data_IF_334864271980
#
_entry.id   IF_334864271980
#
_cell.length_a   1.000
_cell.length_b   1.000
_cell.length_c   1.000
_cell.angle_alpha   90.00
_cell.angle_beta   90.00
_cell.angle_gamma   90.00
#
_symmetry.space_group_name_H-M   'P 1'
#
loop_
_entity.id
_entity.type
_entity.pdbx_description
1 polymer ?
#
# COMPACT_ATOMS: atom_id res chain seq x y z
N UNK A 1 2.21 -1.72 -15.46
CA UNK A 1 2.69 -2.68 -14.41
C UNK A 1 2.81 -1.75 -13.23
N UNK A 2 2.10 -3.02 -12.49
CA UNK A 2 1.39 -2.36 -11.43
C UNK A 2 2.63 -3.30 -10.11
N UNK A 3 2.40 -3.17 -8.76
CA UNK A 3 3.39 -4.33 -7.66
C UNK A 3 3.74 -5.12 -7.70
N UNK A 4 4.57 -5.98 -7.70
CA UNK A 4 4.81 -7.38 -7.54
C UNK A 4 5.89 -7.47 -6.06
N UNK A 5 5.17 -7.83 -5.12
CA UNK A 5 5.69 -8.18 -4.12
C UNK A 5 4.84 -8.77 -2.68
N UNK A 6 5.47 -8.80 -1.51
CA UNK A 6 4.76 -9.45 -0.34
C UNK A 6 4.20 -8.15 0.56
N UNK A 7 3.02 -8.75 0.77
CA UNK A 7 2.39 -7.95 2.42
C UNK A 7 2.40 -9.50 3.24
N UNK A 8 2.67 -8.51 4.18
CA UNK A 8 2.84 -9.72 5.90
C UNK A 8 2.28 -8.86 7.36
N UNK A 9 1.17 -9.85 7.75
CA UNK A 9 0.24 -9.16 8.77
C UNK A 9 0.67 -10.23 10.03
N UNK A 10 1.22 -9.33 11.20
CA UNK A 10 1.39 -10.05 12.39
C UNK A 10 1.22 -9.35 13.37
N UNK A 11 0.55 -10.28 14.70
CA UNK A 11 0.94 -9.44 15.79
C UNK A 11 2.19 -9.38 16.64
N UNK A 12 2.64 -7.73 16.93
CA UNK A 12 3.86 -7.86 17.26
C UNK A 12 4.09 -6.41 17.99
N UNK A 13 4.11 -6.48 19.39
CA UNK A 13 4.71 -5.12 20.05
C UNK A 13 5.94 -4.42 19.98
N UNK A 14 6.61 -4.93 18.73
CA UNK A 14 8.13 -4.14 18.11
C UNK A 14 7.64 -4.37 16.77
N UNK A 15 8.11 -3.35 15.71
CA UNK A 15 8.33 -3.11 14.31
C UNK A 15 8.57 -4.56 13.75
N UNK A 16 7.75 -5.23 12.73
CA UNK A 16 7.69 -6.54 11.99
C UNK A 16 9.40 -6.80 11.41
N UNK A 17 9.93 -5.64 10.96
CA UNK A 17 11.54 -5.37 10.25
C UNK A 17 12.09 -5.90 11.67
N UNK A 18 12.02 -5.98 12.66
CA UNK A 18 13.04 -6.25 13.74
C UNK A 18 12.39 -7.96 14.41
N UNK A 19 11.81 -8.47 13.91
CA UNK A 19 11.36 -9.55 13.92
C UNK A 19 12.15 -10.45 12.93
N UNK A 20 13.30 -11.67 13.76
CA UNK A 20 13.77 -12.69 13.71
C UNK A 20 14.09 -12.98 11.88
N UNK A 21 12.54 -13.40 12.26
CA UNK A 21 12.16 -14.33 10.08
C UNK A 21 12.17 -13.07 9.09
N UNK A 22 11.87 -11.79 9.36
CA UNK A 22 11.83 -10.80 8.89
C UNK A 22 13.35 -9.74 8.60
N UNK A 23 13.68 -9.50 9.73
CA UNK A 23 14.83 -8.67 9.93
C UNK A 23 15.86 -9.42 9.24
N UNK A 24 16.43 -10.60 9.12
CA UNK A 24 17.48 -11.48 8.47
C UNK A 24 17.33 -11.31 6.60
N UNK A 25 16.03 -10.81 6.28
CA UNK A 25 15.68 -10.56 5.26
C UNK A 25 15.80 -9.06 4.41
N UNK A 26 16.39 -8.25 5.43
CA UNK A 26 16.26 -7.01 5.05
C UNK A 26 17.24 -6.22 4.35
N UNK A 27 17.96 -6.71 4.30
CA UNK A 27 19.92 -5.96 3.45
C UNK A 27 20.56 -6.66 2.57
N UNK A 28 20.17 -6.89 1.58
CA UNK A 28 21.15 -6.81 0.47
C UNK A 28 21.91 -5.70 -0.32
N UNK A 29 22.39 -5.29 -0.51
CA UNK A 29 23.43 -4.43 -1.10
C UNK A 29 22.63 -2.81 -1.96
N UNK A 30 20.90 -3.24 -2.18
CA UNK A 30 20.44 -2.80 -2.88
C UNK A 30 19.38 -1.97 -1.84
N UNK A 31 18.72 -1.17 -1.48
CA UNK A 31 17.76 -0.19 -0.40
C UNK A 31 16.16 -0.32 -1.39
N UNK A 32 16.16 -1.57 -2.18
CA UNK A 32 15.16 -1.26 -2.64
C UNK A 32 14.25 -2.83 -2.44
N UNK A 33 15.16 -3.41 -1.63
CA UNK A 33 14.78 -4.72 -1.03
C UNK A 33 14.11 -5.00 0.42
N UNK A 34 13.60 -3.20 1.19
CA UNK A 34 13.17 -3.02 2.11
C UNK A 34 11.90 -3.69 2.74
N UNK A 35 11.43 -3.95 3.90
CA UNK A 35 10.20 -3.70 4.36
C UNK A 35 10.05 -2.56 5.04
N UNK A 36 8.90 -1.93 4.03
CA UNK A 36 8.03 -0.91 5.07
C UNK A 36 7.18 -0.60 5.30
N UNK A 37 6.91 -0.51 6.62
CA UNK A 37 5.59 -0.67 7.58
C UNK A 37 4.50 -0.08 6.82
N UNK A 38 3.34 -0.69 6.76
CA UNK A 38 2.29 -0.01 6.94
C UNK A 38 1.28 0.98 7.68
N UNK A 39 0.45 1.38 7.58
CA UNK A 39 -0.38 2.12 8.82
C UNK A 39 -0.53 1.33 9.90
N UNK A 40 -0.38 1.36 11.28
CA UNK A 40 -0.55 0.04 12.25
C UNK A 40 -1.84 -0.10 12.45
N UNK A 41 -2.43 -0.88 13.25
CA UNK A 41 -3.67 -1.51 13.54
C UNK A 41 -3.64 -1.39 15.36
N UNK A 42 -4.51 -0.64 16.32
CA UNK A 42 -4.28 -1.10 17.35
C UNK A 42 -4.51 -2.71 17.85
N UNK A 43 -3.90 -3.31 19.17
CA UNK A 43 -4.02 -4.06 19.69
C UNK A 43 -2.55 -4.93 19.34
N UNK A 44 -1.66 -4.12 18.60
CA UNK A 44 -0.23 -4.63 18.35
C UNK A 44 -0.29 -5.18 16.79
N UNK A 45 -1.24 -5.30 15.46
CA UNK A 45 -1.71 -6.08 14.57
C UNK A 45 -0.84 -4.41 13.60
N UNK A 46 0.20 -6.00 12.73
CA UNK A 46 1.34 -4.95 12.31
C UNK A 46 0.84 -5.38 10.72
N UNK A 47 1.01 -4.74 9.97
CA UNK A 47 0.84 -4.68 8.00
C UNK A 47 2.94 -4.20 8.26
N UNK A 48 3.30 -5.28 7.17
CA UNK A 48 4.38 -4.51 6.59
C UNK A 48 4.49 -5.12 4.70
N UNK A 49 5.07 -4.11 3.85
CA UNK A 49 4.69 -4.76 2.32
C UNK A 49 6.35 -4.32 2.08
N UNK A 50 7.17 -5.29 1.11
CA UNK A 50 8.17 -5.57 0.67
C UNK A 50 8.61 -4.81 -0.38
N UNK A 51 9.30 -3.75 -0.46
CA UNK A 51 9.87 -2.43 -1.19
C UNK A 51 9.71 -3.40 -3.27
N UNK A 52 9.97 -4.31 -3.53
CA UNK A 52 9.93 -4.72 -4.78
C UNK A 52 10.66 -6.41 -4.64
N UNK A 53 9.47 -7.19 -5.00
CA UNK A 53 10.31 -8.56 -5.61
C UNK A 53 9.47 -9.57 -4.09
N UNK A 54 9.59 -10.67 -4.14
CA UNK A 54 9.49 -11.50 -2.86
C UNK A 54 9.86 -11.48 -1.66
N UNK A 55 9.52 -11.61 -0.40
CA UNK A 55 10.55 -11.64 0.91
C UNK A 55 10.99 -13.34 1.12
N UNK A 56 10.53 -14.26 0.43
CA UNK A 56 10.70 -15.34 0.15
C UNK A 56 10.59 -16.58 -1.04
N UNK A 57 11.15 -17.29 -1.15
CA UNK A 57 10.72 -18.54 -2.33
C UNK A 57 9.79 -19.69 -1.33
N UNK A 58 9.42 -19.37 0.21
CA UNK A 58 8.92 -20.42 0.53
C UNK A 58 7.71 -19.31 1.94
N UNK A 59 6.75 -19.17 1.40
CA UNK A 59 6.07 -18.76 2.13
C UNK A 59 5.63 -19.06 3.09
N UNK A 60 5.09 -20.49 3.30
CA UNK A 60 4.89 -21.21 4.21
C UNK A 60 5.66 -21.29 5.35
N UNK A 61 6.95 -21.38 4.97
CA UNK A 61 7.95 -21.33 5.80
C UNK A 61 8.03 -20.00 6.78
N UNK A 62 8.45 -19.10 6.33
CA UNK A 62 8.01 -17.94 6.48
C UNK A 62 6.94 -17.64 7.79
N UNK A 63 5.94 -18.06 7.14
CA UNK A 63 4.46 -17.94 7.95
C UNK A 63 4.98 -18.85 9.66
N UNK A 64 5.42 -20.06 9.89
CA UNK A 64 5.53 -20.50 10.55
C UNK A 64 6.35 -20.23 11.51
N UNK A 65 7.43 -19.50 10.75
CA UNK A 65 8.04 -18.88 11.69
C UNK A 65 7.73 -17.48 12.31
N UNK A 66 7.07 -16.86 11.80
CA UNK A 66 6.07 -15.61 11.95
C UNK A 66 5.15 -16.25 13.40
N UNK A 67 4.53 -16.57 13.11
CA UNK A 67 3.64 -17.73 14.19
C UNK A 67 4.38 -18.32 15.62
N UNK A 68 5.31 -18.48 15.06
CA UNK A 68 5.92 -18.97 16.12
C UNK A 68 6.92 -18.17 17.17
N UNK A 69 7.50 -17.29 16.60
CA UNK A 69 7.65 -15.96 16.98
C UNK A 69 6.89 -14.75 17.88
N UNK A 70 5.86 -15.09 17.32
CA UNK A 70 4.82 -13.67 17.79
C UNK A 70 3.75 -14.56 18.84
N UNK A 71 3.85 -16.12 18.45
CA UNK A 71 2.77 -16.35 19.10
C UNK A 71 1.20 -16.27 19.09
N UNK A 72 0.98 -15.79 17.99
CA UNK A 72 -0.19 -15.02 17.38
C UNK A 72 -0.70 -15.31 15.77
N UNK A 73 -1.86 -15.54 14.81
CA UNK A 73 -2.13 -15.89 13.62
C UNK A 73 -1.65 -14.94 13.19
N UNK A 74 -0.68 -15.42 11.81
CA UNK A 74 -0.24 -14.13 11.12
C UNK A 74 -0.76 -14.88 9.69
N UNK A 75 -0.79 -13.62 8.61
CA UNK A 75 -0.55 -13.80 6.81
C UNK A 75 0.26 -13.22 6.17
N UNK A 76 0.57 -13.88 5.11
CA UNK A 76 1.44 -13.19 3.90
C UNK A 76 0.07 -13.47 2.99
N UNK A 77 0.49 -12.08 2.06
CA UNK A 77 -0.12 -11.97 0.92
C UNK A 77 0.72 -11.55 0.11
N UNK A 78 0.94 -12.18 -1.29
CA UNK A 78 1.72 -12.18 -2.77
C UNK A 78 0.66 -11.46 -3.72
N UNK A 79 1.52 -10.32 -4.23
CA UNK A 79 0.66 -9.90 -5.44
C UNK A 79 1.41 -9.59 -6.69
N UNK A 80 0.69 -9.97 -7.25
CA UNK A 80 1.27 -9.99 -8.58
C UNK A 80 1.22 -9.21 -9.85
N UNK A 81 1.53 -8.19 -10.59
CA UNK A 81 1.82 -6.80 -10.94
C UNK A 81 0.13 -5.78 -10.46
N UNK A 82 -0.09 -6.12 -9.23
CA UNK A 82 -1.37 -5.48 -8.67
C UNK A 82 -2.69 -5.65 -8.90
N UNK A 83 -2.76 -7.63 -9.87
CA UNK A 83 -3.80 -7.58 -10.97
C UNK A 83 -4.28 -8.79 -9.68
N UNK A 84 -3.52 -9.70 -9.54
CA UNK A 84 -3.83 -10.98 -8.38
C UNK A 84 -3.04 -10.97 -7.00
N UNK A 85 -3.32 -11.42 -5.90
CA UNK A 85 -3.19 -11.76 -4.61
C UNK A 85 -3.40 -13.29 -4.38
N UNK A 86 -2.06 -13.77 -3.80
CA UNK A 86 -2.68 -14.91 -3.40
C UNK A 86 -2.13 -15.10 -1.79
N UNK A 87 -2.82 -15.15 -1.24
CA UNK A 87 -2.98 -14.62 0.74
C UNK A 87 -2.82 -16.37 1.11
N UNK A 88 -2.16 -16.76 1.92
CA UNK A 88 -1.62 -17.76 3.24
C UNK A 88 -2.69 -17.31 4.63
N UNK A 89 -3.19 -17.74 4.90
CA UNK A 89 -2.86 -17.46 6.68
C UNK A 89 -2.46 -19.00 7.49
N UNK A 90 -1.92 -18.50 9.12
CA UNK A 90 -1.56 -19.96 10.04
C UNK A 90 -1.91 -19.30 10.98
N UNK A 91 -2.41 -20.24 11.94
CA UNK A 91 -2.69 -19.92 13.33
C UNK A 91 -1.69 -20.62 14.10
N UNK A 92 -1.37 -20.38 15.60
CA UNK A 92 -1.08 -20.56 16.32
C UNK A 92 -1.15 -22.62 16.79
N UNK A 93 -2.63 -22.59 16.55
CA UNK A 93 -3.30 -24.42 16.45
C UNK A 93 -2.45 -25.20 15.35
N UNK A 94 -1.82 -24.40 14.39
CA UNK A 94 -1.34 -24.78 13.18
C UNK A 94 -2.79 -25.23 12.03
N UNK A 95 -3.82 -24.39 12.57
CA UNK A 95 -4.96 -24.22 11.35
C UNK A 95 -4.28 -23.36 9.98
N UNK A 96 -4.31 -24.00 8.80
CA UNK A 96 -3.97 -23.25 7.44
C UNK A 96 -5.04 -23.00 6.27
N UNK A 97 -4.54 -21.53 5.90
CA UNK A 97 -5.55 -21.86 4.43
C UNK A 97 -4.94 -21.09 3.15
N UNK A 98 -5.35 -20.88 2.53
CA UNK A 98 -4.64 -20.16 1.31
C UNK A 98 -6.10 -19.91 0.07
N UNK A 99 -6.20 -18.42 -0.37
CA UNK A 99 -7.30 -18.37 -1.19
C UNK A 99 -6.72 -17.30 -2.28
N UNK A 100 -6.72 -17.01 -3.26
CA UNK A 100 -6.64 -15.99 -4.40
C UNK A 100 -8.24 -14.90 -4.00
N UNK A 101 -7.25 -14.03 -4.04
CA UNK A 101 -8.08 -12.90 -4.67
C UNK A 101 -8.07 -12.44 -5.67
N UNK A 102 -9.25 -11.76 -6.25
CA UNK A 102 -9.27 -11.42 -7.81
C UNK A 102 -9.47 -12.80 -8.62
N UNK A 103 -10.74 -13.71 -8.12
CA UNK A 103 -11.09 -14.92 -8.98
C UNK A 103 -11.23 -14.91 -10.62
N UNK A 104 -11.65 -13.66 -10.94
CA UNK A 104 -11.82 -13.38 -12.43
C UNK A 104 -10.65 -13.43 -13.32
N UNK A 105 -9.43 -12.34 -12.42
CA UNK A 105 -8.06 -11.80 -13.11
C UNK A 105 -7.44 -13.60 -12.93
N UNK A 106 -7.55 -14.14 -11.64
CA UNK A 106 -7.14 -15.90 -11.81
C UNK A 106 -7.51 -16.85 -12.95
N UNK A 107 -8.74 -16.32 -13.30
CA UNK A 107 -9.52 -17.37 -14.59
C UNK A 107 -9.06 -17.02 -15.54
N UNK A 108 -8.58 -15.44 -15.76
CA UNK A 108 -8.19 -14.97 -16.91
C UNK A 108 -6.30 -15.44 -17.75
N UNK A 109 -5.54 -16.06 -15.99
CA UNK A 109 -4.40 -16.62 -16.38
C UNK A 109 -4.26 -17.68 -16.11
N UNK A 110 -5.72 -18.36 -16.38
CA UNK A 110 -6.12 -20.29 -16.46
C UNK A 110 -5.49 -20.70 -15.60
N UNK A 111 -5.53 -20.03 -14.23
CA UNK A 111 -5.93 -20.44 -12.61
C UNK A 111 -7.20 -20.74 -12.30
N UNK A 112 -7.01 -22.38 -11.82
CA UNK A 112 -8.30 -22.69 -11.42
C UNK A 112 -9.02 -22.16 -10.25
N UNK A 113 -10.59 -21.63 -10.72
CA UNK A 113 -11.37 -20.53 -9.64
C UNK A 113 -11.82 -21.74 -9.21
N UNK A 114 -12.27 -21.76 -7.67
CA UNK A 114 -12.81 -22.46 -6.63
C UNK A 114 -14.41 -22.46 -6.93
N UNK A 115 -14.92 -22.99 -6.97
CA UNK A 115 -16.60 -23.13 -6.62
C UNK A 115 -16.75 -22.51 -5.34
N UNK A 116 -18.55 -22.62 -5.81
CA UNK A 116 -18.81 -21.84 -4.37
C UNK A 116 -18.77 -22.51 -3.51
N UNK A 117 -19.07 -23.70 -2.95
CA UNK A 117 -18.81 -24.44 -2.16
C UNK A 117 -17.34 -24.61 -1.41
N UNK A 118 -16.37 -24.30 -2.33
CA UNK A 118 -14.98 -24.17 -1.91
C UNK A 118 -14.49 -22.68 -1.19
N UNK A 119 -15.28 -21.76 -1.92
CA UNK A 119 -15.24 -20.06 -1.85
C UNK A 119 -15.92 -20.43 0.17
N UNK A 120 -17.10 -20.80 0.16
CA UNK A 120 -18.01 -20.82 1.78
C UNK A 120 -16.93 -21.72 2.36
N UNK A 121 -16.24 -23.05 2.12
CA UNK A 121 -15.05 -23.23 3.01
C UNK A 121 -14.27 -22.41 3.44
N UNK A 122 -13.52 -22.31 2.99
CA UNK A 122 -12.46 -20.62 2.57
C UNK A 122 -12.77 -20.03 3.18
N UNK A 123 -14.09 -19.34 3.06
CA UNK A 123 -14.17 -18.00 4.32
C UNK A 123 -14.50 -18.71 5.83
N UNK A 124 -15.11 -20.03 5.83
CA UNK A 124 -14.89 -20.85 7.38
C UNK A 124 -13.72 -20.95 7.74
N UNK A 125 -12.56 -21.22 6.68
CA UNK A 125 -10.93 -21.07 7.43
C UNK A 125 -10.94 -20.00 7.67
N UNK A 126 -10.70 -18.90 7.44
CA UNK A 126 -10.25 -17.68 7.07
C UNK A 126 -11.62 -17.07 8.42
N UNK A 127 -12.62 -17.33 9.00
CA UNK A 127 -13.40 -16.67 9.88
C UNK A 127 -12.71 -17.49 10.94
N UNK A 128 -12.40 -19.14 11.00
CA UNK A 128 -11.62 -19.85 12.03
C UNK A 128 -10.12 -19.39 12.36
N UNK A 129 -9.47 -18.24 11.62
CA UNK A 129 -7.76 -17.64 11.68
C UNK A 129 -8.54 -16.41 12.30
N UNK A 130 -9.77 -15.89 12.08
CA UNK A 130 -10.05 -14.50 12.60
C UNK A 130 -10.15 -14.54 14.75
N UNK A 131 -11.27 -15.77 14.95
CA UNK A 131 -11.60 -16.23 15.84
C UNK A 131 -9.84 -16.57 16.94
N UNK A 132 -9.29 -17.28 15.78
CA UNK A 132 -7.97 -17.59 17.07
C UNK A 132 -7.21 -16.20 17.24
N UNK A 133 -7.26 -15.06 16.01
CA UNK A 133 -6.87 -13.59 16.62
C UNK A 133 -7.48 -13.12 17.72
N UNK A 134 -8.61 -13.71 17.90
CA UNK A 134 -9.32 -12.37 19.02
C UNK A 134 -10.94 -12.23 18.71
N UNK A 135 -10.42 -12.10 17.22
CA UNK A 135 -11.98 -11.02 16.33
C UNK A 135 -13.08 -12.40 15.95
N UNK A 136 -14.35 -11.72 15.52
CA UNK A 136 -15.17 -12.08 14.73
C UNK A 136 -15.52 -11.88 13.39
N UNK A 137 -15.11 -12.60 12.87
CA UNK A 137 -15.64 -12.07 10.76
C UNK A 137 -17.44 -12.31 10.55
N UNK A 138 -17.20 -11.58 9.90
CA UNK A 138 -18.63 -11.71 9.76
C UNK A 138 -19.03 -12.68 8.33
N UNK A 139 -19.42 -13.90 8.22
CA UNK A 139 -19.31 -14.34 6.57
C UNK A 139 -19.73 -13.61 5.67
N UNK A 140 -20.81 -13.07 5.13
CA UNK A 140 -20.99 -12.26 4.38
C UNK A 140 -19.86 -11.22 3.77
N UNK A 141 -19.27 -10.71 4.36
CA UNK A 141 -18.04 -9.90 4.06
C UNK A 141 -16.97 -10.33 3.65
N UNK A 142 -16.70 -11.31 3.87
CA UNK A 142 -15.19 -12.64 3.61
C UNK A 142 -15.92 -12.91 2.07
N UNK A 143 -17.15 -13.34 2.17
CA UNK A 143 -17.97 -13.98 1.22
C UNK A 143 -17.90 -13.07 0.28
N UNK A 144 -17.98 -11.86 0.39
CA UNK A 144 -17.91 -10.58 -0.82
C UNK A 144 -16.46 -10.18 -1.19
N UNK A 145 -15.77 -10.29 -0.44
CA UNK A 145 -14.18 -9.91 -1.03
C UNK A 145 -13.73 -10.79 -1.44
N UNK A 146 -13.65 -12.44 -1.17
CA UNK A 146 -13.61 -13.29 -1.82
C UNK A 146 -14.14 -13.83 -3.05
N UNK A 147 -15.02 -12.70 -3.48
CA UNK A 147 -15.89 -13.30 -5.21
C UNK A 147 -15.75 -11.66 -5.48
N UNK A 148 -15.06 -10.71 -5.03
CA UNK A 148 -15.00 -9.64 -5.86
C UNK A 148 -13.53 -9.71 -6.69
N UNK A 149 -14.20 -8.29 -7.56
CA UNK A 149 -12.48 -8.23 -8.73
C UNK A 149 -12.22 -6.93 -8.17
N UNK A 150 -10.93 -7.34 -8.20
CA UNK A 150 -9.85 -5.79 -7.45
C UNK A 150 -10.30 -4.65 -8.46
N UNK A 151 -10.69 -3.39 -8.24
CA UNK A 151 -10.80 -1.98 -8.55
C UNK A 151 -9.96 -0.78 -7.72
N UNK A 152 -8.86 -0.13 -8.15
CA UNK A 152 -8.36 -0.90 -9.29
C UNK A 152 -7.64 -1.92 -8.98
N UNK A 153 -7.10 -2.20 -8.01
CA UNK A 153 -5.69 -2.83 -7.88
C UNK A 153 -6.31 -3.77 -6.66
N UNK A 154 -5.66 -5.46 -6.25
CA UNK A 154 -6.12 -6.35 -5.44
C UNK A 154 -5.26 -6.27 -4.63
N UNK A 155 -4.79 -5.19 -3.74
CA UNK A 155 -3.98 -4.92 -2.74
C UNK A 155 -5.17 -4.52 -1.80
N UNK A 156 -6.40 -3.62 -2.31
CA UNK A 156 -7.19 -3.00 -1.79
C UNK A 156 -8.28 -4.18 -1.21
N UNK A 157 -8.21 -5.17 -2.06
CA UNK A 157 -8.93 -6.66 -1.53
C UNK A 157 -8.48 -7.47 -0.44
N UNK A 158 -6.82 -7.48 -0.39
CA UNK A 158 -5.94 -7.89 0.81
C UNK A 158 -6.28 -7.11 2.31
N UNK A 159 -6.67 -5.18 1.96
CA UNK A 159 -6.99 -4.98 3.25
C UNK A 159 -8.51 -4.95 3.82
N UNK A 160 -9.74 -4.82 2.48
CA UNK A 160 -10.42 -5.55 3.45
C UNK A 160 -11.02 -6.95 3.80
N UNK A 161 -10.04 -7.78 3.32
CA UNK A 161 -10.28 -9.15 3.55
C UNK A 161 -9.51 -8.92 5.31
N UNK A 162 -8.41 -8.30 5.82
CA UNK A 162 -8.34 -7.63 6.93
C UNK A 162 -9.09 -7.77 7.50
N UNK A 163 -9.89 -5.89 6.95
CA UNK A 163 -11.02 -5.64 8.03
C UNK A 163 -12.63 -6.61 7.73
N UNK A 164 -12.66 -7.58 7.02
CA UNK A 164 -13.60 -8.82 7.46
C UNK A 164 -13.11 -9.63 7.95
N UNK A 165 -12.03 -10.16 8.50
CA UNK A 165 -11.78 -10.48 9.48
C UNK A 165 -12.24 -10.01 11.08
N UNK A 166 -12.57 -8.51 10.52
CA UNK A 166 -13.46 -7.68 11.81
C UNK A 166 -11.57 -7.44 12.68
N UNK A 167 -10.47 -7.09 12.13
CA UNK A 167 -9.38 -6.68 13.14
C UNK A 167 -10.18 -4.93 12.81
N UNK A 168 -9.36 -4.22 14.12
CA UNK A 168 -9.72 -2.96 13.77
C UNK A 168 -8.87 -2.23 12.86
N UNK A 169 -9.56 -0.93 12.27
CA UNK A 169 -9.18 -0.14 11.23
C UNK A 169 -8.10 -0.03 11.16
N UNK A 170 -6.99 0.10 10.19
CA UNK A 170 -5.49 0.90 10.41
C UNK A 170 -5.86 2.28 11.35
N UNK A 171 -5.17 2.42 12.26
CA UNK A 171 -5.01 3.43 13.03
C UNK A 171 -4.38 4.56 11.75
N UNK A 172 -5.11 5.66 11.74
CA UNK A 172 -5.01 6.40 10.82
C UNK A 172 -3.40 6.51 11.14
N UNK A 173 -2.67 6.86 10.08
CA UNK A 173 -1.11 6.40 10.26
C UNK A 173 -1.12 8.01 10.93
N UNK A 174 -0.17 7.92 12.05
CA UNK A 174 -0.39 9.42 13.12
C UNK A 174 -0.65 10.56 12.10
N UNK A 175 -1.43 11.36 12.10
CA UNK A 175 -1.43 12.19 11.22
C UNK A 175 -0.32 13.16 11.19
N UNK A 176 0.79 13.49 10.30
CA UNK A 176 2.06 14.14 10.57
C UNK A 176 1.67 15.04 11.30
N UNK A 177 2.33 14.57 12.71
CA UNK A 177 2.27 15.49 13.97
C UNK A 177 1.23 16.84 13.37
N UNK A 178 0.30 16.89 14.52
CA UNK A 178 -0.38 18.44 14.74
C UNK A 178 0.42 19.91 14.34
N UNK A 179 0.74 20.17 13.28
CA UNK A 179 1.10 20.93 12.75
C UNK A 179 -0.40 21.94 12.30
N UNK A 180 -0.31 23.24 12.37
CA UNK A 180 -1.74 23.69 12.03
C UNK A 180 -2.32 23.17 10.40
N UNK A 181 -3.08 22.38 10.88
CA UNK A 181 -4.03 22.15 9.02
C UNK A 181 -4.65 23.38 8.64
N UNK A 182 -3.66 24.28 7.66
CA UNK A 182 -4.08 25.06 6.81
C UNK A 182 -3.93 24.25 5.50
N UNK A 183 -3.83 24.65 4.50
CA UNK A 183 -4.14 24.42 3.68
C UNK A 183 -2.48 23.94 2.58
N UNK A 184 -2.05 23.19 1.62
CA UNK A 184 -1.01 23.50 0.62
C UNK A 184 -0.45 25.15 1.26
N UNK A 185 -1.46 25.83 0.64
CA UNK A 185 -2.19 27.02 1.27
C UNK A 185 -2.85 27.60 0.77
N UNK A 186 -4.26 28.57 1.00
CA UNK A 186 -5.16 29.15 0.50
C UNK A 186 -4.44 30.20 -0.70
N UNK A 187 -4.70 29.72 -2.07
CA UNK A 187 -4.35 30.56 -3.41
C UNK A 187 -2.94 30.31 -3.78
N UNK A 188 -2.53 29.35 -4.14
CA UNK A 188 -1.46 28.87 -4.94
C UNK A 188 -1.94 28.49 -5.77
N UNK A 189 -1.09 29.31 -6.66
CA UNK A 189 -1.42 29.73 -8.38
C UNK A 189 -0.32 29.12 -8.97
N UNK A 190 -0.80 27.84 -9.52
CA UNK A 190 -0.07 26.76 -10.79
C UNK A 190 0.83 28.06 -11.63
N UNK A 191 2.10 27.46 -12.36
CA UNK A 191 2.73 28.57 -13.16
C UNK A 191 1.79 28.63 -14.42
N UNK A 192 1.64 29.34 -15.57
CA UNK A 192 0.61 29.92 -16.63
C UNK A 192 1.18 28.62 -17.24
N UNK A 193 2.66 28.23 -17.68
CA UNK A 193 2.90 27.01 -18.49
C UNK A 193 3.01 25.75 -18.33
N UNK A 194 2.00 25.64 -16.93
CA UNK A 194 2.12 24.13 -16.25
C UNK A 194 1.05 23.65 -17.91
N UNK A 195 1.03 22.56 -17.90
CA UNK A 195 -0.03 21.98 -18.67
C UNK A 195 -1.11 21.76 -18.31
N UNK A 196 -2.62 21.78 -19.37
CA UNK A 196 -4.05 21.79 -17.96
C UNK A 196 -5.11 20.79 -18.91
N UNK A 197 -5.82 20.10 -18.55
CA UNK A 197 -6.93 19.47 -18.95
C UNK A 197 -6.34 18.08 -19.81
N UNK A 198 -7.01 18.00 -21.18
CA UNK A 198 -6.30 16.96 -22.06
C UNK A 198 -4.67 17.16 -21.98
N UNK A 199 -4.19 18.44 -21.89
CA UNK A 199 -2.87 18.51 -22.07
C UNK A 199 -1.67 17.68 -21.07
N UNK A 200 -2.49 17.64 -20.03
CA UNK A 200 -1.81 17.45 -18.80
C UNK A 200 -2.50 15.85 -18.41
N UNK A 201 -3.35 15.76 -19.43
CA UNK A 201 -3.58 14.05 -19.27
C UNK A 201 -2.55 13.24 -20.66
N UNK A 202 -2.25 13.85 -21.35
CA UNK A 202 -1.41 13.40 -22.67
C UNK A 202 -0.21 13.31 -21.60
N UNK A 203 0.12 14.42 -20.64
CA UNK A 203 1.76 14.44 -20.42
C UNK A 203 2.14 13.43 -19.63
N UNK A 204 1.34 12.89 -18.80
CA UNK A 204 1.05 11.68 -17.61
C UNK A 204 0.81 10.48 -18.27
N UNK A 205 0.22 10.15 -19.55
CA UNK A 205 -0.03 9.17 -20.03
C UNK A 205 1.24 8.61 -20.53
N UNK A 206 1.88 9.84 -21.53
CA UNK A 206 3.16 9.87 -22.65
C UNK A 206 4.60 9.91 -21.59
N UNK A 207 4.13 10.41 -20.48
CA UNK A 207 5.46 10.23 -19.32
C UNK A 207 6.14 8.85 -19.62
N UNK A 208 7.45 8.84 -19.85
CA UNK A 208 8.53 7.89 -20.31
C UNK A 208 8.89 7.51 -19.09
N UNK A 209 9.09 6.17 -18.91
CA UNK A 209 10.18 6.02 -17.29
C UNK A 209 11.18 6.22 -17.52
N UNK A 210 11.41 6.03 -16.01
CA UNK A 210 12.47 7.00 -15.59
C UNK A 210 12.97 8.69 -16.20
N UNK A 211 11.70 9.59 -16.52
CA UNK A 211 11.26 10.97 -16.60
C UNK A 211 9.90 11.65 -15.47
N UNK A 212 10.36 12.38 -15.29
CA UNK A 212 9.68 13.31 -14.52
C UNK A 212 8.52 14.30 -15.48
N UNK A 213 7.84 14.83 -14.46
CA UNK A 213 6.83 16.06 -14.97
C UNK A 213 6.81 16.93 -13.58
N UNK A 214 7.07 17.96 -13.58
CA UNK A 214 7.25 19.06 -12.73
C UNK A 214 5.65 20.08 -12.47
N UNK A 215 5.14 20.55 -11.83
CA UNK A 215 3.91 21.60 -11.94
C UNK A 215 4.53 22.68 -11.11
N UNK A 216 5.38 23.14 -11.32
CA UNK A 216 5.74 24.56 -10.45
C UNK A 216 4.77 25.29 -10.03
N UNK A 217 4.45 26.29 -8.73
CA UNK A 217 3.98 27.46 -8.43
C UNK A 217 4.60 29.06 -9.23
N UNK A 218 3.38 29.78 -9.64
CA UNK A 218 4.11 30.79 -10.16
C UNK A 218 4.65 31.81 -9.28
N UNK A 219 5.89 31.91 -9.80
CA UNK A 219 6.86 32.86 -8.83
C UNK A 219 7.72 32.19 -7.77
N UNK A 220 7.86 31.04 -7.54
CA UNK A 220 8.23 29.50 -6.20
C UNK A 220 8.48 28.68 -6.56
N UNK A 221 10.27 28.49 -6.53
CA UNK A 221 10.44 26.80 -7.49
C UNK A 221 10.70 26.14 -5.99
N UNK A 222 10.11 26.56 -4.97
CA UNK A 222 10.37 25.70 -3.47
C UNK A 222 8.45 24.93 -3.55
N UNK A 223 7.39 25.39 -4.56
CA UNK A 223 6.30 25.45 -4.56
C UNK A 223 5.96 24.05 -6.13
N UNK A 224 5.94 23.39 -5.32
CA UNK A 224 5.74 22.45 -6.72
C UNK A 224 4.97 21.08 -6.62
N UNK A 225 3.93 20.31 -7.57
CA UNK A 225 3.82 19.13 -7.10
C UNK A 225 4.53 18.32 -8.99
N UNK A 226 5.27 17.09 -8.65
CA UNK A 226 5.98 16.21 -9.45
C UNK A 226 5.21 15.04 -9.31
N UNK A 227 5.23 14.52 -10.67
CA UNK A 227 5.49 12.73 -10.78
C UNK A 227 6.44 12.35 -11.38
N UNK A 228 6.93 11.31 -11.17
CA UNK A 228 8.27 10.76 -11.49
C UNK A 228 7.41 9.23 -12.24
N UNK A 229 7.62 8.87 -13.21
CA UNK A 229 7.06 7.78 -13.78
C UNK A 229 8.63 6.88 -13.62
N UNK A 230 8.68 5.81 -12.53
CA UNK A 230 10.04 5.24 -12.25
C UNK A 230 10.24 4.07 -13.15
N UNK A 231 11.60 3.77 -12.80
CA UNK A 231 11.98 2.53 -14.33
C UNK A 231 11.26 0.96 -13.99
N UNK A 232 10.80 0.81 -13.02
CA UNK A 232 9.70 0.02 -12.97
C UNK A 232 7.74 -0.10 -13.10
N UNK A 233 7.85 1.44 -13.42
CA UNK A 233 6.26 1.71 -14.47
C UNK A 233 5.64 2.28 -13.32
N UNK A 234 5.68 2.46 -12.09
CA UNK A 234 5.54 3.12 -11.03
C UNK A 234 5.23 4.34 -11.03
N UNK A 235 4.55 5.28 -10.73
CA UNK A 235 4.33 6.63 -10.35
C UNK A 235 5.11 7.12 -8.80
N UNK A 236 5.72 8.00 -8.67
CA UNK A 236 6.58 8.26 -7.30
C UNK A 236 5.67 9.85 -7.54
N UNK A 237 4.21 10.25 -6.90
CA UNK A 237 4.29 11.85 -7.06
C UNK A 237 4.61 12.25 -5.86
N UNK A 238 4.63 13.56 -6.05
CA UNK A 238 5.16 14.69 -4.53
C UNK A 238 4.77 15.83 -4.29
N UNK A 239 4.88 16.31 -3.83
CA UNK A 239 4.43 18.00 -4.08
C UNK A 239 5.24 18.23 -2.89
N UNK A 240 5.87 20.24 -3.11
CA UNK A 240 6.59 20.42 -1.76
C UNK A 240 5.85 21.89 -1.91
N UNK A 241 5.76 22.45 -0.83
CA UNK A 241 4.84 23.36 -0.35
C UNK A 241 5.91 24.65 0.26
N UNK A 242 7.02 25.31 -0.58
CA UNK A 242 7.45 26.40 -0.52
C UNK A 242 8.90 26.45 0.56
N UNK A 243 8.94 25.43 1.38
CA UNK A 243 9.58 24.60 2.39
C UNK A 243 10.10 23.12 2.50
N UNK A 244 11.68 22.71 2.20
CA UNK A 244 12.33 21.90 2.35
C UNK A 244 11.77 20.67 2.74
N UNK A 245 10.66 21.30 4.31
CA UNK A 245 10.67 20.22 5.32
C UNK A 245 9.24 20.00 5.06
N UNK A 246 8.32 21.02 4.53
CA UNK A 246 7.54 20.76 3.39
C UNK A 246 7.11 20.07 2.23
N UNK A 247 7.99 18.58 2.06
CA UNK A 247 7.98 18.25 0.90
C UNK A 247 7.58 16.38 1.63
N UNK A 248 6.47 15.95 0.72
CA UNK A 248 5.87 15.07 0.52
C UNK A 248 5.67 14.36 -0.56
N UNK A 249 5.58 12.93 -0.42
CA UNK A 249 5.53 11.56 -1.38
C UNK A 249 4.72 10.81 -1.41
N UNK A 250 4.62 9.91 -2.44
CA UNK A 250 3.35 8.75 -2.16
C UNK A 250 3.59 8.30 -3.57
N UNK A 251 3.02 6.38 -3.42
CA UNK A 251 3.08 5.84 -5.01
C UNK A 251 1.85 5.32 -5.56
N UNK A 252 2.08 5.11 -6.33
CA UNK A 252 0.77 5.06 -6.90
C UNK A 252 1.07 4.39 -8.55
N UNK A 253 0.57 2.95 -8.97
CA UNK A 253 0.41 2.96 -10.29
C UNK A 253 -0.89 3.24 -11.66
N UNK A 254 -1.37 3.75 -10.53
CA UNK A 254 -2.47 4.16 -11.32
C UNK A 254 -2.62 5.90 -11.62
N UNK A 255 -2.17 6.01 -13.51
CA UNK A 255 -2.15 7.18 -14.58
C UNK A 255 -3.10 8.16 -13.65
N UNK A 256 -4.25 7.31 -13.94
CA UNK A 256 -5.72 7.90 -13.74
C UNK A 256 -5.60 9.17 -12.06
N UNK A 257 -5.20 8.28 -11.46
CA UNK A 257 -5.04 8.53 -9.55
C UNK A 257 -3.61 10.06 -9.77
N UNK A 258 -2.64 10.01 -10.41
CA UNK A 258 -2.23 11.11 -10.37
C UNK A 258 -2.43 11.97 -11.41
N UNK A 259 -3.68 11.87 -12.64
CA UNK A 259 -4.31 12.80 -13.40
C UNK A 259 -4.94 13.71 -12.69
N UNK A 260 -5.78 13.00 -11.69
CA UNK A 260 -6.57 13.78 -10.81
C UNK A 260 -6.19 14.23 -9.97
N UNK A 261 -5.21 14.29 -9.38
CA UNK A 261 -4.13 14.81 -8.41
C UNK A 261 -3.35 16.06 -9.04
N UNK A 262 -2.94 15.82 -9.97
CA UNK A 262 -2.14 17.05 -10.94
C UNK A 262 -2.93 18.13 -11.31
N UNK A 263 -4.28 17.42 -11.70
CA UNK A 263 -5.37 18.30 -12.18
C UNK A 263 -6.45 19.38 -11.14
N UNK A 264 -6.28 18.75 -9.97
CA UNK A 264 -6.78 19.25 -8.50
C UNK A 264 -5.11 20.33 -8.26
N UNK A 265 -4.58 20.12 -7.94
CA UNK A 265 -3.20 20.79 -8.32
C UNK A 265 -3.10 22.12 -9.03
N UNK A 266 -3.11 21.98 -10.51
CA UNK A 266 -3.13 23.03 -11.21
C UNK A 266 -4.37 24.09 -11.31
N UNK A 267 -5.63 23.41 -10.52
CA UNK A 267 -6.47 24.01 -10.67
C UNK A 267 -6.60 25.11 -9.15
N UNK A 268 -5.49 24.66 -8.26
CA UNK A 268 -5.57 25.22 -6.91
C UNK A 268 -6.28 24.91 -5.77
N UNK A 269 -7.06 23.67 -6.45
CA UNK A 269 -8.29 22.69 -5.23
C UNK A 269 -7.28 22.58 -4.03
N UNK A 270 -7.92 22.15 -2.75
CA UNK A 270 -7.23 21.10 -2.12
C UNK A 270 -7.63 19.77 -1.80
N UNK A 271 -8.81 19.79 -2.06
CA UNK A 271 -9.17 17.78 -2.26
C UNK A 271 -8.29 16.72 -3.03
N UNK A 272 -7.56 17.39 -3.79
CA UNK A 272 -6.80 16.19 -4.29
C UNK A 272 -5.50 15.98 -3.37
N UNK A 273 -5.26 16.07 -2.03
CA UNK A 273 -4.69 15.77 -1.27
C UNK A 273 -5.49 14.46 -0.88
N UNK A 274 -6.51 14.80 -0.51
CA UNK A 274 -7.33 13.75 -0.08
C UNK A 274 -7.57 12.03 -0.33
N UNK A 275 -7.07 12.03 -1.52
CA UNK A 275 -7.13 11.32 -2.95
C UNK A 275 -5.84 10.21 -2.23
N UNK A 276 -4.66 10.46 -1.49
CA UNK A 276 -3.53 10.02 -0.85
C UNK A 276 -2.94 9.52 0.31
N UNK A 277 -2.57 8.42 0.71
CA UNK A 277 -1.73 9.02 1.84
C UNK A 277 -0.37 9.17 1.26
N UNK A 278 0.01 10.19 2.22
CA UNK A 278 1.38 10.92 1.90
C UNK A 278 2.32 10.84 3.05
N UNK A 279 3.78 10.45 2.67
CA UNK A 279 4.87 10.23 3.52
C UNK A 279 5.71 11.48 3.48
N UNK A 280 6.00 11.96 4.64
CA UNK A 280 7.27 13.32 4.80
C UNK A 280 8.48 12.90 4.67
N UNK A 281 8.91 13.93 3.47
CA UNK A 281 10.48 13.88 3.57
C UNK A 281 11.19 14.91 4.82
N UNK A 282 10.31 15.28 5.32
CA UNK A 282 11.11 16.27 6.33
C UNK A 282 12.57 15.42 7.36
N UNK A 283 12.24 14.36 7.10
CA UNK A 283 13.34 13.25 8.17
C UNK A 283 14.71 13.20 7.21
N UNK A 284 14.25 13.46 5.79
CA UNK A 284 15.69 13.34 4.87
C UNK A 284 16.32 14.74 5.65
N UNK A 285 16.13 15.76 5.74
CA UNK A 285 16.75 17.45 5.67
C UNK A 285 16.95 17.81 7.24
N UNK A 286 16.89 16.21 8.44
CA UNK A 286 17.04 16.97 9.77
C UNK A 286 18.61 16.10 9.97
N UNK A 287 19.60 16.81 9.84
CA UNK A 287 20.86 16.64 10.66
C UNK A 287 20.74 16.07 11.78
N UNK A 288 21.51 14.99 11.96
CA UNK A 288 21.08 14.46 13.49
C UNK A 288 21.61 15.12 14.31
N UNK A 289 20.73 15.88 15.49
CA UNK A 289 21.70 16.76 16.71
C UNK A 289 22.66 15.60 17.56
N UNK A 290 23.90 16.94 17.14
CA UNK A 290 24.75 15.99 18.11
C UNK A 290 24.47 15.97 19.17
#
# INVERSE_FOLDING_TARGET
MGFSGDFVLARSDRPLLELPPLGAASCGECADGCLHPCAERTGGWRTAQSGHGFLTDHPKGLLRELVASTGAPALLARVMDSDMCQVWGLTPSGAQWTVLLDPVMAADYDIPVPGPDEVRATAGSIAGWAAEAGFAAEPGALLSVLTKRADPFVEDLFFELIDACGLPPADPAPAAGDGPDTPAHPGHRADARCPRGAELEAAVLDLARDRHLVLECAGDDQCYAQVWLRPDGTYQLEYRDRDPTEHYWTRTSSAQRVIEALTGWVAGDLAWRESFQWSSLASWFTEPTA
#
